data_IF_097605440755
#
_entry.id   IF_097605440755
#
_cell.length_a   1.000
_cell.length_b   1.000
_cell.length_c   1.000
_cell.angle_alpha   90.00
_cell.angle_beta   90.00
_cell.angle_gamma   90.00
#
_symmetry.space_group_name_H-M   'P 1'
#
loop_
_entity.id
_entity.type
_entity.pdbx_description
1 polymer ?
#
# COMPACT_ATOMS: atom_id res chain seq x y z
N UNK A 1 4.84 14.48 36.45
CA UNK A 1 5.05 13.19 35.62
C UNK A 1 6.23 12.58 36.05
N UNK A 2 6.27 11.26 36.03
CA UNK A 2 7.94 11.13 36.31
C UNK A 2 8.14 10.63 35.00
N UNK A 3 9.10 11.38 33.97
CA UNK A 3 10.07 10.96 33.04
C UNK A 3 10.22 9.62 33.08
N UNK A 4 9.62 9.21 32.00
CA UNK A 4 9.68 7.26 32.01
C UNK A 4 10.99 7.04 31.05
N UNK A 5 12.40 7.12 32.04
CA UNK A 5 13.40 6.94 31.38
C UNK A 5 13.46 5.60 30.52
N UNK A 6 13.52 5.41 28.82
CA UNK A 6 12.90 4.73 27.99
C UNK A 6 15.05 4.19 28.13
N UNK A 7 15.08 2.66 28.32
CA UNK A 7 16.57 2.63 28.40
C UNK A 7 16.68 2.47 26.84
N UNK A 8 17.46 2.32 26.36
CA UNK A 8 17.80 2.02 24.71
C UNK A 8 18.20 0.51 24.35
N UNK A 9 18.70 -0.13 25.75
CA UNK A 9 19.21 -1.80 25.73
C UNK A 9 18.42 -2.39 26.54
N UNK A 10 17.12 -1.74 26.92
CA UNK A 10 15.90 -3.31 26.94
C UNK A 10 15.63 -3.59 26.16
N UNK A 11 15.28 -5.07 26.80
CA UNK A 11 14.72 -6.18 25.76
C UNK A 11 13.70 -5.79 25.28
N UNK A 12 13.26 -6.38 24.27
CA UNK A 12 12.04 -6.06 23.74
C UNK A 12 11.05 -7.26 24.02
N UNK A 13 10.33 -6.16 24.61
CA UNK A 13 8.63 -6.88 25.44
C UNK A 13 8.00 -6.33 24.26
N UNK A 14 7.10 -7.34 24.37
CA UNK A 14 5.82 -7.26 22.92
C UNK A 14 4.93 -6.91 24.01
N UNK A 15 4.31 -5.54 23.15
CA UNK A 15 3.30 -4.88 23.63
C UNK A 15 2.31 -4.69 22.64
N UNK A 16 1.30 -4.12 23.04
CA UNK A 16 -0.29 -3.56 22.56
C UNK A 16 0.38 -2.56 21.38
N UNK A 17 1.49 -1.54 21.98
CA UNK A 17 2.00 -0.30 20.86
C UNK A 17 3.03 -0.62 20.18
N UNK A 18 3.40 -1.59 20.16
CA UNK A 18 4.42 -2.16 19.01
C UNK A 18 3.40 -3.13 18.05
N UNK A 19 2.27 -3.57 18.65
CA UNK A 19 1.73 -5.01 17.77
C UNK A 19 0.82 -3.19 16.65
N UNK A 20 0.23 -2.40 17.27
CA UNK A 20 -0.58 -1.51 16.54
C UNK A 20 0.66 -1.16 15.84
N UNK A 21 2.02 -0.19 15.77
CA UNK A 21 2.93 0.31 15.48
C UNK A 21 3.08 -0.62 13.81
N UNK A 22 3.20 -2.02 14.47
CA UNK A 22 3.84 -2.61 13.41
C UNK A 22 2.53 -2.80 12.03
N UNK A 23 1.58 -3.42 12.45
CA UNK A 23 -0.25 -3.04 12.16
C UNK A 23 0.08 -2.20 10.90
N UNK A 24 -0.01 -0.75 11.67
CA UNK A 24 -0.38 0.69 11.08
C UNK A 24 1.14 0.92 10.19
N UNK A 25 2.19 0.26 10.18
CA UNK A 25 3.37 0.65 9.46
C UNK A 25 3.21 -0.39 8.19
N UNK A 26 2.74 -1.75 8.51
CA UNK A 26 2.78 -2.45 7.40
C UNK A 26 1.12 -1.72 6.10
N UNK A 27 0.31 -1.77 6.65
CA UNK A 27 -0.79 -0.88 6.20
C UNK A 27 -0.11 0.39 5.56
N UNK A 28 1.06 1.12 5.62
CA UNK A 28 1.12 2.77 4.78
C UNK A 28 1.92 1.90 4.17
N UNK A 29 2.93 1.50 4.31
CA UNK A 29 4.02 0.83 3.13
C UNK A 29 2.61 -0.10 1.98
N UNK A 30 1.89 -0.88 2.02
CA UNK A 30 1.27 -1.26 1.44
C UNK A 30 -0.01 -0.38 0.33
N UNK A 31 -0.16 0.82 1.33
CA UNK A 31 -0.73 1.28 0.75
C UNK A 31 -0.15 2.99 0.07
N UNK A 32 1.10 2.95 0.16
CA UNK A 32 2.11 3.63 -0.77
C UNK A 32 2.76 2.92 -1.75
N UNK A 33 2.64 1.50 -1.97
CA UNK A 33 3.21 0.86 -3.29
C UNK A 33 1.82 1.16 -3.89
N UNK A 34 0.70 0.91 -3.40
CA UNK A 34 -0.45 0.73 -4.22
C UNK A 34 -0.90 2.31 -5.02
N UNK A 35 -0.74 3.38 -4.09
CA UNK A 35 -1.35 4.59 -4.32
C UNK A 35 -0.18 5.04 -5.41
N UNK A 36 0.86 4.97 -5.17
CA UNK A 36 2.25 5.67 -5.62
C UNK A 36 2.72 4.58 -6.92
N UNK A 37 2.19 3.43 -7.07
CA UNK A 37 2.44 2.65 -8.36
C UNK A 37 1.70 3.45 -9.72
N UNK A 38 2.32 4.39 -10.20
CA UNK A 38 2.04 5.01 -11.78
C UNK A 38 2.27 3.48 -12.73
N UNK A 39 1.21 3.79 -13.28
CA UNK A 39 1.35 2.88 -14.37
C UNK A 39 1.33 3.67 -15.89
N UNK A 40 0.98 3.27 -17.06
CA UNK A 40 1.11 4.30 -18.10
C UNK A 40 1.45 5.17 -18.10
N UNK A 41 2.40 5.92 -18.72
CA UNK A 41 3.05 5.97 -19.92
C UNK A 41 4.72 4.92 -19.38
N UNK A 42 4.74 5.21 -18.22
CA UNK A 42 6.37 4.69 -18.00
C UNK A 42 6.19 3.18 -17.35
N UNK A 43 5.34 2.93 -16.39
CA UNK A 43 5.27 1.27 -16.19
C UNK A 43 3.89 0.58 -17.03
N UNK A 44 3.74 -0.78 -16.60
CA UNK A 44 2.70 -1.75 -16.84
C UNK A 44 1.62 -1.18 -16.04
N UNK A 45 0.13 -0.76 -16.21
CA UNK A 45 -0.55 -0.60 -15.43
C UNK A 45 -1.17 -2.00 -14.15
N UNK A 46 -1.62 -1.73 -12.63
CA UNK A 46 -1.45 -2.52 -11.62
C UNK A 46 -2.01 -3.69 -12.30
N UNK A 47 -3.16 -3.79 -13.08
CA UNK A 47 -3.87 -5.49 -13.82
C UNK A 47 -3.33 -5.39 -14.90
N UNK A 48 -2.28 -5.07 -15.44
CA UNK A 48 -1.42 -5.46 -16.32
C UNK A 48 -0.08 -6.57 -15.97
N UNK A 49 0.35 -5.76 -14.64
CA UNK A 49 1.32 -6.89 -14.11
C UNK A 49 1.09 -7.14 -13.10
N UNK A 50 0.79 -9.07 -13.72
CA UNK A 50 0.19 -9.80 -12.44
C UNK A 50 0.80 -10.31 -11.23
N UNK A 51 1.98 -10.21 -11.43
CA UNK A 51 3.09 -10.83 -10.16
C UNK A 51 2.95 -9.64 -9.15
N UNK A 52 3.03 -8.08 -9.47
CA UNK A 52 3.03 -6.90 -8.39
C UNK A 52 1.15 -7.31 -7.97
N UNK A 53 -0.06 -7.28 -9.00
CA UNK A 53 -1.22 -7.73 -8.69
C UNK A 53 -1.01 -8.98 -7.58
N UNK A 54 -0.63 -10.09 -7.52
CA UNK A 54 -0.64 -10.65 -6.22
C UNK A 54 0.31 -10.68 -5.15
N UNK A 55 1.29 -9.65 -5.14
CA UNK A 55 1.78 -9.69 -4.21
C UNK A 55 0.80 -8.47 -3.52
N UNK A 56 0.20 -7.39 -3.49
CA UNK A 56 -0.73 -6.63 -3.69
C UNK A 56 -2.17 -7.16 -2.43
N UNK A 57 -2.32 -8.46 -3.47
CA UNK A 57 -3.23 -9.06 -2.95
C UNK A 57 -2.95 -10.26 -1.88
N UNK A 58 -1.38 -10.76 -1.38
CA UNK A 58 -1.31 -11.34 -0.82
C UNK A 58 -0.62 -10.19 0.63
N UNK A 59 -0.82 -9.32 0.50
CA UNK A 59 0.08 -8.35 1.41
C UNK A 59 -1.17 -7.93 1.90
N UNK A 60 -2.42 -7.37 1.22
CA UNK A 60 -3.49 -6.59 2.12
C UNK A 60 -3.98 -8.17 2.79
N UNK A 61 -4.42 -9.46 2.16
CA UNK A 61 -4.82 -10.86 2.71
C UNK A 61 -3.85 -11.17 4.15
N UNK A 62 -2.53 -11.03 3.83
CA UNK A 62 -1.45 -11.33 5.46
C UNK A 62 -2.14 -10.06 6.14
N UNK A 63 -2.23 -8.95 6.11
CA UNK A 63 -3.03 -7.55 6.78
C UNK A 63 -4.08 -7.98 7.71
N UNK A 64 -5.25 -8.35 6.66
CA UNK A 64 -6.39 -8.99 7.04
C UNK A 64 -6.37 -10.18 8.02
N UNK A 65 -5.65 -10.89 7.90
CA UNK A 65 -5.02 -12.60 8.51
C UNK A 65 -4.38 -12.39 10.01
N UNK A 66 -3.38 -11.34 9.88
CA UNK A 66 -3.15 -11.53 11.55
C UNK A 66 -3.90 -9.76 11.52
N UNK A 67 -4.45 -9.12 11.39
CA UNK A 67 -6.05 -8.29 12.41
C UNK A 67 -6.45 -9.17 12.77
N UNK A 68 -7.04 -10.67 11.97
CA UNK A 68 -7.61 -11.56 12.00
C UNK A 68 -8.02 -12.04 13.52
N UNK A 69 -6.81 -11.96 14.09
CA UNK A 69 -6.29 -13.18 14.83
C UNK A 69 -6.73 -14.91 14.67
N UNK A 70 -6.37 -15.21 12.88
CA UNK A 70 -6.93 -16.30 12.69
C UNK A 70 -5.90 -17.15 13.09
N UNK A 71 -4.80 -16.97 12.64
CA UNK A 71 -3.75 -17.66 12.86
C UNK A 71 -2.71 -16.90 14.19
N UNK A 72 -3.33 -17.51 15.36
CA UNK A 72 -2.43 -17.55 16.66
C UNK A 72 -1.31 -17.68 17.18
N UNK A 73 -0.68 -19.11 16.15
CA UNK A 73 0.89 -19.38 15.97
C UNK A 73 1.73 -17.88 15.25
N UNK A 74 0.87 -17.95 14.15
CA UNK A 74 1.71 -16.46 13.37
C UNK A 74 1.88 -15.21 14.47
N UNK A 75 0.58 -14.91 15.12
CA UNK A 75 0.61 -13.36 15.83
C UNK A 75 1.78 -13.87 16.90
N UNK A 76 1.79 -14.97 17.51
CA UNK A 76 2.76 -15.03 18.66
C UNK A 76 4.23 -15.55 18.00
N UNK A 77 4.73 -15.94 16.96
CA UNK A 77 5.71 -15.72 16.39
C UNK A 77 6.16 -14.72 15.81
N UNK A 78 5.17 -13.23 15.35
CA UNK A 78 5.67 -12.59 15.38
C UNK A 78 5.70 -11.29 16.92
N UNK A 79 5.61 -12.22 17.97
CA UNK A 79 5.18 -11.21 19.26
C UNK A 79 4.34 -10.41 19.36
N UNK A 80 3.14 -10.90 18.50
CA UNK A 80 1.82 -9.70 18.44
C UNK A 80 0.82 -10.08 19.69
N UNK A 81 0.95 -8.98 20.60
CA UNK A 81 -0.14 -8.91 21.82
C UNK A 81 -1.89 -9.40 20.98
N UNK A 82 -2.98 -10.09 21.35
CA UNK A 82 -3.80 -9.86 21.00
C UNK A 82 -4.81 -8.81 21.14
N UNK A 83 -4.99 -8.03 20.10
CA UNK A 83 -5.80 -6.53 20.13
C UNK A 83 -7.11 -6.87 20.68
N UNK A 84 -7.98 -6.21 21.78
CA UNK A 84 -9.05 -6.06 21.74
C UNK A 84 -10.31 -6.01 20.54
N UNK A 85 -11.03 -6.55 20.64
CA UNK A 85 -11.64 -6.57 18.82
C UNK A 85 -12.48 -5.09 19.00
N UNK A 86 -12.75 -4.37 19.91
CA UNK A 86 -13.25 -3.15 19.37
C UNK A 86 -12.15 -2.34 18.94
N UNK A 87 -10.65 -2.49 19.56
CA UNK A 87 -9.40 -1.50 18.66
C UNK A 87 -9.23 -2.24 17.36
N UNK A 88 -9.70 -3.32 17.23
CA UNK A 88 -9.10 -4.19 15.91
C UNK A 88 -9.93 -3.41 14.94
N UNK A 89 -11.15 -3.73 15.05
CA UNK A 89 -12.49 -3.04 13.90
C UNK A 89 -12.15 -1.59 14.10
N UNK A 90 -11.76 -0.66 14.37
CA UNK A 90 -11.66 0.44 14.39
C UNK A 90 -9.83 0.59 13.78
N UNK A 91 -9.32 -0.06 14.08
CA UNK A 91 -7.54 -0.05 13.33
C UNK A 91 -7.86 -0.56 11.76
N UNK A 92 -8.92 -1.57 11.41
CA UNK A 92 -9.68 -1.68 10.26
C UNK A 92 -10.62 -0.69 9.59
N UNK A 93 -10.93 -0.46 10.00
CA UNK A 93 -11.69 0.94 9.32
C UNK A 93 -10.54 2.43 9.26
N UNK A 94 -10.18 2.46 10.59
CA UNK A 94 -9.32 3.29 9.99
C UNK A 94 -7.93 3.31 9.11
N UNK A 95 -7.63 2.12 8.52
CA UNK A 95 -6.76 1.62 7.79
C UNK A 95 -7.31 1.91 6.62
N UNK A 96 -9.13 1.39 6.18
CA UNK A 96 -9.81 1.41 5.15
C UNK A 96 -9.91 2.82 4.67
N UNK A 97 -10.08 3.97 5.80
CA UNK A 97 -10.55 5.36 5.19
C UNK A 97 -8.91 5.86 4.92
N UNK A 98 -7.78 5.75 5.29
CA UNK A 98 -7.04 5.76 5.24
C UNK A 98 -6.48 5.69 3.19
N UNK A 99 -6.61 4.56 2.97
CA UNK A 99 -6.29 3.91 1.69
C UNK A 99 -7.15 4.85 0.87
N UNK A 100 -8.30 4.69 0.82
CA UNK A 100 -9.53 5.52 0.33
C UNK A 100 -9.23 6.66 0.41
N UNK A 101 -9.02 7.92 1.72
CA UNK A 101 -8.59 8.83 1.61
C UNK A 101 -7.03 9.49 0.98
N UNK A 102 -6.29 8.47 0.66
CA UNK A 102 -4.62 9.19 -0.25
C UNK A 102 -5.14 8.19 -1.47
N UNK A 103 -6.00 7.40 -1.95
CA UNK A 103 -6.32 7.23 -2.84
C UNK A 103 -6.74 8.35 -4.07
N UNK A 104 -8.03 8.51 -2.91
CA UNK A 104 -8.85 9.58 -3.34
C UNK A 104 -8.43 11.30 -3.79
N UNK A 105 -6.93 11.37 -3.04
CA UNK A 105 -6.65 12.58 -2.64
C UNK A 105 -5.85 12.41 -3.96
N UNK A 106 -5.37 11.49 -4.13
CA UNK A 106 -3.76 11.10 -5.47
C UNK A 106 -4.44 11.07 -6.62
N UNK A 107 -5.60 10.96 -6.90
CA UNK A 107 -7.13 10.98 -7.56
C UNK A 107 -7.52 12.23 -8.95
N UNK A 108 -7.46 13.25 -7.39
CA UNK A 108 -8.02 14.28 -7.35
C UNK A 108 -6.76 15.30 -7.53
N UNK A 109 -5.79 14.83 -7.12
CA UNK A 109 -4.11 15.72 -7.52
C UNK A 109 -4.04 15.20 -9.12
N UNK A 110 -3.66 14.27 -9.50
CA UNK A 110 -3.74 14.04 -10.95
C UNK A 110 -4.75 14.31 -11.78
N UNK A 111 -6.38 14.16 -11.50
CA UNK A 111 -7.47 15.41 -12.32
C UNK A 111 -7.13 17.12 -12.20
N UNK A 112 -6.72 17.71 -11.16
CA UNK A 112 -6.70 19.13 -10.98
C UNK A 112 -4.92 19.53 -11.46
N UNK A 113 -4.25 18.49 -11.51
CA UNK A 113 -2.56 18.70 -12.12
C UNK A 113 -2.52 17.56 -13.55
N UNK A 114 -2.84 17.77 -14.75
CA UNK A 114 -2.99 17.33 -15.60
C UNK A 114 -1.07 17.40 -15.74
N UNK A 115 0.00 16.61 -14.99
CA UNK A 115 1.10 17.14 -15.64
C UNK A 115 1.27 16.96 -17.40
N UNK A 116 1.92 17.70 -17.74
CA UNK A 116 1.95 17.30 -19.23
C UNK A 116 2.87 16.40 -19.61
N UNK A 117 2.29 15.32 -20.12
CA UNK A 117 2.52 13.86 -20.54
C UNK A 117 3.55 14.02 -22.00
N UNK A 118 4.47 13.87 -22.05
CA UNK A 118 5.39 14.10 -22.86
C UNK A 118 4.42 13.59 -24.77
N UNK A 119 4.70 14.98 -25.80
CA UNK A 119 4.18 14.75 -26.92
C UNK A 119 4.63 13.47 -27.46
N UNK A 120 5.60 12.46 -27.02
CA UNK A 120 6.06 11.12 -27.28
C UNK A 120 4.80 10.11 -28.18
N UNK A 121 3.70 10.19 -27.66
CA UNK A 121 3.11 9.26 -28.00
C UNK A 121 2.07 9.60 -29.32
N UNK A 122 2.33 10.71 -29.62
CA UNK A 122 1.80 11.22 -30.86
C UNK A 122 2.43 11.15 -31.91
N UNK A 123 3.95 11.95 -31.58
CA UNK A 123 5.11 11.32 -32.44
C UNK A 123 5.22 9.99 -32.62
N UNK A 124 5.01 8.53 -31.81
CA UNK A 124 5.09 7.19 -32.07
C UNK A 124 3.64 6.53 -32.88
N UNK A 125 2.73 7.34 -32.58
CA UNK A 125 1.15 7.04 -33.47
C UNK A 125 1.81 7.76 -34.76
N UNK A 126 1.57 8.89 -35.04
CA UNK A 126 2.46 9.31 -36.33
C UNK A 126 3.46 8.48 -37.04
N UNK A 127 4.85 8.40 -36.33
CA UNK A 127 5.51 7.24 -36.97
C UNK A 127 4.95 5.88 -36.87
N UNK A 128 4.17 4.90 -36.02
CA UNK A 128 3.25 3.85 -36.51
C UNK A 128 2.41 3.85 -37.94
N UNK A 129 1.57 5.16 -38.19
CA UNK A 129 0.58 5.64 -38.70
C UNK A 129 1.61 5.66 -40.10
N UNK A 130 2.33 6.24 -40.27
CA UNK A 130 3.72 6.23 -41.67
C UNK A 130 3.82 4.98 -41.78
N UNK A 131 4.09 3.95 -41.27
CA UNK A 131 5.25 2.72 -41.68
C UNK A 131 3.89 1.81 -42.39
N UNK A 132 2.32 2.17 -41.82
CA UNK A 132 1.35 1.24 -42.43
C UNK A 132 1.12 1.77 -43.71
N UNK A 133 1.25 2.87 -43.87
CA UNK A 133 0.91 3.86 -45.51
C UNK A 133 2.31 3.55 -46.14
N UNK A 134 3.20 2.79 -45.76
CA UNK A 134 4.65 2.32 -46.46
C UNK A 134 4.37 1.19 -47.15
N UNK A 135 3.65 0.28 -46.87
CA UNK A 135 3.35 -1.25 -46.95
C UNK A 135 2.21 -1.50 -47.73
N UNK A 136 1.02 -0.51 -48.54
CA UNK A 136 0.60 -0.63 -48.54
C UNK A 136 0.24 -0.18 -50.30
#
# INVERSE_FOLDING_TARGET
MPEECIEPDSDFHPDLVNTVSYMVSMMIQVATFAVNYMGHPFNQSIPENRPFLYALLAAVGFFTLITSDLFRDLNDWLKLVPLPTGLRDRLLLWAALMFVGCYSWERLLRWAFPGKIPAWRKCQRQVAAGLDKKNI
#
